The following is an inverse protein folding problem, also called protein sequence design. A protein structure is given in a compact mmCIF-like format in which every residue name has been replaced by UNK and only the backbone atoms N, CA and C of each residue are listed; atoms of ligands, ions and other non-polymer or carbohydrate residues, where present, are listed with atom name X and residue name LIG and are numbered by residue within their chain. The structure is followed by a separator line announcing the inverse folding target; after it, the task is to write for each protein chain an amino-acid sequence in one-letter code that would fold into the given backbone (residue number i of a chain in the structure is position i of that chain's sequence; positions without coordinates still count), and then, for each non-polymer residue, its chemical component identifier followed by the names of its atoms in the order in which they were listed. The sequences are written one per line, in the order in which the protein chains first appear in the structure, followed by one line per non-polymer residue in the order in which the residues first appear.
data_IF_603122743223
#
_entry.id   IF_603122743223
#
_cell.length_a   1.000
_cell.length_b   1.000
_cell.length_c   1.000
_cell.angle_alpha   90.00
_cell.angle_beta   90.00
_cell.angle_gamma   90.00
#
_symmetry.space_group_name_H-M   'P 1'
#
loop_
_entity.id
_entity.type
_entity.pdbx_description
1 polymer ?
#
# COMPACT_ATOMS: atom_id res chain seq x y z
N UNK A 1 4.91 -25.69 32.28
CA UNK A 1 5.80 -24.81 32.61
C UNK A 1 5.47 -23.97 31.52
N UNK A 2 4.19 -23.04 31.41
CA UNK A 2 4.27 -21.87 30.34
C UNK A 2 5.25 -20.40 30.64
N UNK A 3 6.30 -20.36 30.84
CA UNK A 3 7.29 -19.32 30.53
C UNK A 3 6.21 -18.00 29.62
N UNK A 4 5.71 -17.34 29.99
CA UNK A 4 5.37 -15.73 29.08
C UNK A 4 6.15 -15.10 28.61
N UNK A 5 6.51 -15.36 27.52
CA UNK A 5 7.55 -14.82 26.61
C UNK A 5 7.21 -13.00 27.02
N UNK A 6 7.85 -12.07 28.06
CA UNK A 6 7.99 -11.30 27.97
C UNK A 6 8.32 -10.20 27.19
N UNK A 7 7.93 -9.50 25.93
CA UNK A 7 8.78 -8.90 24.94
C UNK A 7 8.39 -7.34 25.32
N UNK A 8 9.56 -6.65 25.14
CA UNK A 8 10.24 -5.55 25.16
C UNK A 8 8.90 -4.70 24.51
N UNK A 9 9.08 -3.57 24.65
CA UNK A 9 8.12 -2.40 23.66
C UNK A 9 8.97 -2.32 22.57
N UNK A 10 10.03 -2.52 22.27
CA UNK A 10 10.92 -2.58 20.81
C UNK A 10 10.52 -3.53 20.67
N UNK A 11 10.33 -5.06 20.72
CA UNK A 11 9.83 -5.87 20.39
C UNK A 11 8.67 -6.03 19.83
N UNK A 12 7.80 -5.28 20.50
CA UNK A 12 6.16 -5.68 20.11
C UNK A 12 6.26 -4.33 19.13
N UNK A 13 6.44 -3.60 19.01
CA UNK A 13 6.90 -2.15 17.82
C UNK A 13 7.24 -3.16 16.71
N UNK A 14 8.26 -4.08 16.60
CA UNK A 14 8.86 -4.72 15.11
C UNK A 14 7.82 -5.62 14.89
N UNK A 15 7.01 -6.48 15.96
CA UNK A 15 6.10 -7.57 15.19
C UNK A 15 4.91 -6.64 15.05
N UNK A 16 4.89 -5.87 15.59
CA UNK A 16 3.15 -4.50 15.19
C UNK A 16 3.69 -4.48 13.42
N UNK A 17 4.76 -4.30 13.42
CA UNK A 17 5.08 -3.50 11.82
C UNK A 17 4.74 -4.80 10.86
N UNK A 18 5.31 -6.41 11.19
CA UNK A 18 5.89 -7.38 10.57
C UNK A 18 3.80 -7.67 10.21
N UNK A 19 3.02 -7.80 11.69
CA UNK A 19 1.60 -8.17 11.49
C UNK A 19 1.36 -7.24 10.43
N UNK A 20 1.39 -5.90 10.81
CA UNK A 20 0.47 -5.01 9.79
C UNK A 20 0.81 -5.38 7.86
N UNK A 21 2.62 -5.80 7.55
CA UNK A 21 2.45 -5.88 6.39
C UNK A 21 2.53 -7.41 5.90
N UNK A 22 2.04 -8.31 7.02
CA UNK A 22 1.61 -9.69 6.23
C UNK A 22 0.10 -9.21 5.79
N UNK A 23 -0.79 -8.47 7.15
CA UNK A 23 -2.19 -8.37 6.78
C UNK A 23 -2.25 -7.60 5.37
N UNK A 24 -1.89 -6.81 5.27
CA UNK A 24 -1.86 -5.70 3.74
C UNK A 24 -1.68 -6.40 2.70
N UNK A 25 -0.44 -7.48 2.71
CA UNK A 25 -0.16 -8.14 1.60
C UNK A 25 -1.45 -9.62 1.46
N UNK A 26 -1.88 -9.62 2.80
CA UNK A 26 -3.44 -10.41 2.38
C UNK A 26 -3.93 -10.31 1.75
N UNK A 27 -4.53 -9.15 2.33
CA UNK A 27 -5.45 -8.09 1.41
C UNK A 27 -5.32 -7.96 0.38
N UNK A 28 -4.24 -7.85 -0.15
CA UNK A 28 -3.74 -7.25 -1.69
C UNK A 28 -4.13 -8.65 -2.36
N UNK A 29 -3.37 -9.81 -2.05
CA UNK A 29 -3.66 -11.16 -2.36
C UNK A 29 -5.59 -11.14 -2.91
N UNK A 30 -6.49 -11.07 -1.67
CA UNK A 30 -7.35 -11.31 -1.37
C UNK A 30 -7.91 -10.47 -2.96
N UNK A 31 -7.67 -9.04 -2.71
CA UNK A 31 -8.51 -8.08 -3.34
C UNK A 31 -8.17 -8.32 -5.08
N UNK A 32 -7.01 -9.05 -5.30
CA UNK A 32 -6.14 -9.06 -6.44
C UNK A 32 -6.82 -10.52 -7.27
N UNK A 33 -7.17 -11.69 -6.46
CA UNK A 33 -7.75 -12.50 -6.55
C UNK A 33 -9.31 -12.60 -7.47
N UNK A 34 -10.00 -11.66 -6.41
CA UNK A 34 -11.53 -11.48 -6.60
C UNK A 34 -11.57 -10.49 -7.75
N UNK A 35 -11.10 -9.86 -8.00
CA UNK A 35 -11.02 -8.97 -8.58
C UNK A 35 -10.90 -8.73 -10.10
N UNK A 36 -11.47 -9.00 -11.15
CA UNK A 36 -11.94 -9.72 -12.23
C UNK A 36 -11.52 -8.98 -13.52
N UNK A 37 -10.68 -7.76 -13.02
CA UNK A 37 -10.20 -6.62 -14.06
C UNK A 37 -9.24 -5.77 -13.53
N UNK A 38 -8.29 -6.31 -13.04
CA UNK A 38 -6.94 -5.29 -12.55
C UNK A 38 -6.20 -4.90 -13.78
N UNK A 39 -6.97 -4.77 -15.06
CA UNK A 39 -6.07 -4.68 -16.32
C UNK A 39 -5.98 -2.97 -16.34
N UNK A 40 -4.72 -2.04 -16.08
CA UNK A 40 -3.92 -0.90 -16.25
C UNK A 40 -3.49 -0.75 -17.81
N UNK A 41 -3.33 0.32 -18.12
CA UNK A 41 -2.49 0.51 -19.52
C UNK A 41 -0.85 0.19 -18.92
N UNK A 42 -0.44 0.11 -17.99
CA UNK A 42 0.56 -0.66 -17.81
C UNK A 42 0.99 -2.11 -17.24
N UNK A 43 -0.29 -2.47 -16.93
CA UNK A 43 -0.03 -3.84 -16.41
C UNK A 43 -1.43 -4.76 -16.58
N UNK A 44 -0.80 -5.82 -17.31
CA UNK A 44 -1.82 -6.51 -17.56
C UNK A 44 -1.80 -7.87 -16.55
N UNK A 45 -2.82 -8.33 -16.06
CA UNK A 45 -2.91 -9.22 -14.95
C UNK A 45 -3.61 -10.46 -15.43
N UNK A 46 -2.86 -11.53 -16.26
CA UNK A 46 -2.99 -12.92 -16.89
C UNK A 46 -3.53 -13.67 -15.94
N UNK A 47 -5.04 -14.01 -15.68
CA UNK A 47 -5.13 -15.28 -14.63
C UNK A 47 -4.75 -16.86 -15.07
N UNK A 48 -3.78 -16.97 -14.04
CA UNK A 48 -3.16 -18.15 -14.07
C UNK A 48 -3.46 -19.70 -13.49
N UNK A 49 -4.75 -19.14 -12.09
CA UNK A 49 -5.42 -19.59 -11.79
C UNK A 49 -6.77 -19.89 -11.95
N UNK A 50 -7.35 -21.50 -12.44
CA UNK A 50 -8.73 -21.89 -12.04
C UNK A 50 -9.26 -21.65 -10.80
N UNK A 51 -10.72 -21.57 -11.25
CA UNK A 51 -11.55 -21.55 -10.16
C UNK A 51 -11.07 -22.25 -8.49
N UNK A 52 -11.39 -23.36 -8.54
CA UNK A 52 -11.11 -23.67 -8.10
C UNK A 52 -8.92 -23.69 -7.08
N UNK A 53 -8.08 -23.33 -7.72
CA UNK A 53 -6.96 -22.81 -7.60
C UNK A 53 -7.03 -21.64 -6.62
N UNK A 54 -7.66 -21.04 -7.05
CA UNK A 54 -8.30 -19.88 -6.50
C UNK A 54 -8.91 -19.54 -5.11
N UNK A 55 -9.87 -20.77 -5.39
CA UNK A 55 -10.99 -20.69 -3.91
C UNK A 55 -9.71 -21.51 -3.16
N UNK A 56 -8.98 -22.48 -3.50
CA UNK A 56 -7.97 -22.72 -2.28
C UNK A 56 -6.94 -21.49 -1.47
N UNK A 57 -6.40 -20.85 -2.79
CA UNK A 57 -5.51 -19.58 -1.95
C UNK A 57 -6.38 -18.79 -1.31
N UNK A 58 -7.99 -18.54 -1.19
CA UNK A 58 -8.77 -17.70 -0.51
C UNK A 58 -8.59 -18.37 0.59
N UNK A 59 -8.83 -19.73 1.03
CA UNK A 59 -9.24 -20.63 1.91
C UNK A 59 -7.70 -20.62 2.82
N UNK A 60 -6.45 -20.45 1.97
CA UNK A 60 -5.27 -20.19 3.13
C UNK A 60 -5.20 -19.29 3.32
N UNK A 61 -5.31 -17.87 2.92
CA UNK A 61 -5.49 -16.72 3.41
C UNK A 61 -6.11 -16.36 4.11
N UNK A 62 -7.09 -17.21 4.77
CA UNK A 62 -7.93 -17.02 5.99
C UNK A 62 -7.45 -17.83 7.06
N UNK A 63 -6.82 -18.81 6.53
CA UNK A 63 -6.14 -20.02 7.48
C UNK A 63 -4.99 -19.07 8.42
N UNK A 64 -4.33 -18.35 7.38
CA UNK A 64 -3.40 -17.67 7.55
C UNK A 64 -3.62 -16.48 8.37
N UNK A 65 -4.81 -15.61 8.22
CA UNK A 65 -5.56 -14.40 9.31
C UNK A 65 -5.89 -14.68 10.42
N UNK A 66 -6.30 -16.21 10.76
CA UNK A 66 -6.79 -16.67 12.10
C UNK A 66 -5.09 -17.00 13.05
N UNK A 67 -4.44 -17.76 12.30
CA UNK A 67 -3.04 -17.92 12.91
C UNK A 67 -2.24 -16.33 13.24
N UNK A 68 -2.43 -15.38 12.23
CA UNK A 68 -2.07 -14.06 12.90
C UNK A 68 -2.65 -13.08 13.91
N UNK A 69 -4.17 -13.51 14.09
CA UNK A 69 -4.68 -13.21 14.97
C UNK A 69 -4.00 -14.27 16.56
N UNK A 70 -4.09 -15.10 16.38
CA UNK A 70 -3.61 -15.64 17.79
C UNK A 70 -2.17 -15.62 17.84
N UNK A 71 -1.29 -15.32 16.67
CA UNK A 71 -0.27 -14.65 17.20
C UNK A 71 -0.10 -13.11 17.57
N UNK A 72 -1.10 -12.28 17.44
CA UNK A 72 -1.48 -10.99 18.01
C UNK A 72 -1.72 -10.86 19.16
N UNK A 73 -2.45 -12.08 19.72
CA UNK A 73 -2.91 -12.26 21.31
C UNK A 73 -2.03 -12.90 22.02
N UNK A 74 -1.39 -13.85 21.31
CA UNK A 74 -0.44 -14.50 22.29
C UNK A 74 0.97 -13.23 22.89
N UNK A 75 1.08 -12.64 21.89
CA UNK A 75 2.77 -11.68 22.03
C UNK A 75 1.78 -10.41 22.59
N UNK A 76 0.34 -9.78 22.93
CA UNK A 76 -0.57 -8.67 23.39
C UNK A 76 0.21 -7.94 22.85
N UNK A 77 0.18 -7.70 21.35
CA UNK A 77 0.42 -6.68 20.38
C UNK A 77 -0.45 -5.93 20.43
N UNK A 78 -0.75 -4.76 20.81
CA UNK A 78 -1.56 -3.47 20.98
C UNK A 78 -1.86 -3.53 19.32
N UNK A 79 -3.51 -3.08 18.74
CA UNK A 79 -3.41 -2.89 17.44
C UNK A 79 -3.31 -1.53 17.35
N UNK A 80 -3.16 -1.05 16.58
CA UNK A 80 -3.25 0.43 16.39
C UNK A 80 -4.16 0.88 15.57
N UNK A 81 -4.65 2.30 15.64
CA UNK A 81 -5.81 2.75 15.17
C UNK A 81 -5.19 3.83 14.22
N UNK A 82 -5.24 3.80 12.54
CA UNK A 82 -5.11 4.81 11.88
C UNK A 82 -6.60 5.06 11.02
N UNK A 83 -6.87 6.95 10.62
CA UNK A 83 -7.98 7.33 9.67
C UNK A 83 -7.71 6.88 8.69
N UNK A 84 -9.44 7.01 8.14
CA UNK A 84 -9.20 6.85 6.51
C UNK A 84 -8.42 7.90 5.66
N UNK A 85 -8.47 9.45 6.75
CA UNK A 85 -8.00 10.41 6.24
C UNK A 85 -6.76 10.37 6.11
N UNK A 86 -5.78 9.75 7.19
CA UNK A 86 -4.24 9.70 7.36
C UNK A 86 -3.83 8.32 6.90
N UNK A 87 -4.55 7.51 6.34
CA UNK A 87 -4.22 6.53 4.93
C UNK A 87 -4.53 7.20 3.85
N UNK A 88 -5.30 7.84 3.46
CA UNK A 88 -5.45 8.53 2.05
C UNK A 88 -4.49 9.71 2.03
N UNK A 89 -3.76 10.40 2.98
CA UNK A 89 -3.01 11.60 3.30
C UNK A 89 -1.32 10.79 2.80
N UNK A 90 -1.40 9.68 3.63
CA UNK A 90 0.25 9.13 3.60
C UNK A 90 0.31 8.62 1.93
N UNK A 91 -0.87 7.65 1.47
CA UNK A 91 -0.48 7.69 -0.07
C UNK A 91 -0.57 8.83 -0.88
N UNK A 92 -0.85 9.62 -0.23
CA UNK A 92 -1.20 11.20 -1.42
C UNK A 92 0.68 11.91 -1.05
N UNK A 93 1.34 11.39 -0.03
CA UNK A 93 2.50 11.84 0.29
C UNK A 93 3.58 10.86 -0.77
N UNK A 94 3.11 9.73 -0.58
CA UNK A 94 3.89 8.67 -1.24
C UNK A 94 4.08 8.93 -2.80
N UNK A 95 2.99 9.11 -3.30
CA UNK A 95 2.47 9.57 -4.86
C UNK A 95 3.03 10.69 -4.81
N UNK A 96 2.98 11.97 -4.32
CA UNK A 96 3.56 12.92 -4.27
C UNK A 96 5.10 12.93 -4.47
N UNK A 97 5.76 12.47 -4.14
CA UNK A 97 7.02 11.92 -3.59
C UNK A 97 8.19 11.13 -5.13
N UNK A 98 7.00 10.50 -5.22
CA UNK A 98 7.26 9.47 -6.53
C UNK A 98 7.27 10.59 -7.96
N UNK A 99 6.43 11.16 -8.27
CA UNK A 99 5.96 12.23 -9.05
C UNK A 99 7.48 13.23 -9.26
N UNK A 100 7.67 13.71 -8.29
CA UNK A 100 8.69 14.78 -7.64
C UNK A 100 9.92 14.00 -8.24
N UNK A 101 10.29 13.04 -8.23
CA UNK A 101 11.56 11.88 -8.48
C UNK A 101 11.54 11.62 -9.75
N UNK A 102 10.47 12.08 -10.62
CA UNK A 102 10.54 11.28 -12.69
C UNK A 102 10.29 12.91 -12.73
N UNK A 103 10.67 14.11 -12.26
CA UNK A 103 10.71 14.97 -13.71
C UNK A 103 12.07 15.08 -14.36
N UNK A 104 11.93 15.20 -15.68
CA UNK A 104 12.97 15.65 -16.55
C UNK A 104 14.93 15.81 -15.79
N UNK A 105 14.67 16.82 -14.99
CA UNK A 105 15.42 17.60 -14.53
C UNK A 105 16.31 16.15 -13.44
N UNK A 106 15.80 15.52 -12.92
CA UNK A 106 16.10 14.26 -11.89
C UNK A 106 16.57 12.99 -12.74
N UNK A 107 15.60 13.11 -13.79
CA UNK A 107 16.06 11.53 -14.60
C UNK A 107 16.75 11.41 -15.06
N UNK A 108 18.30 12.66 -14.92
CA UNK A 108 19.58 12.71 -15.93
C UNK A 108 20.41 11.16 -15.65
N UNK A 109 20.23 10.96 -14.53
CA UNK A 109 21.23 9.74 -14.39
C UNK A 109 20.71 8.50 -15.33
N UNK A 110 19.64 8.40 -16.16
CA UNK A 110 19.23 7.49 -16.81
C UNK A 110 19.61 7.81 -18.73
N UNK A 111 20.22 8.99 -18.99
CA UNK A 111 20.53 9.80 -20.53
C UNK A 111 20.35 10.92 -20.03
N UNK A 112 19.85 11.65 -21.38
CA UNK A 112 20.02 12.66 -22.02
C UNK A 112 18.14 12.82 -22.63
N UNK A 113 17.47 13.64 -21.70
CA UNK A 113 16.24 13.66 -22.28
C UNK A 113 16.31 14.79 -23.43
N UNK A 114 16.03 14.92 -24.65
CA UNK A 114 15.78 16.29 -25.29
C UNK A 114 14.48 17.18 -25.15
N UNK A 115 14.88 18.26 -25.24
CA UNK A 115 14.39 19.29 -24.05
C UNK A 115 12.84 19.23 -24.71
N UNK A 116 12.34 18.84 -26.11
CA UNK A 116 10.72 18.93 -26.08
C UNK A 116 10.46 18.17 -25.47
N UNK A 117 10.71 16.78 -25.51
CA UNK A 117 10.12 15.75 -24.89
C UNK A 117 10.38 15.84 -23.31
N UNK A 118 11.83 16.59 -22.62
CA UNK A 118 12.07 16.88 -21.18
C UNK A 118 10.03 17.59 -20.64
N UNK A 119 9.84 18.59 -21.62
CA UNK A 119 9.14 19.47 -21.17
C UNK A 119 7.57 19.37 -21.35
N UNK A 120 7.36 18.40 -22.43
CA UNK A 120 5.99 17.28 -22.62
C UNK A 120 5.98 16.34 -21.28
N UNK A 121 7.23 15.88 -20.84
CA UNK A 121 7.01 15.23 -19.82
C UNK A 121 6.64 15.26 -18.62
N UNK A 122 8.03 16.62 -17.77
CA UNK A 122 7.30 17.49 -16.95
C UNK A 122 5.84 17.71 -17.00
N UNK A 123 5.06 18.45 -17.88
CA UNK A 123 3.99 18.73 -18.01
C UNK A 123 3.17 18.16 -17.67
N UNK A 124 3.28 16.42 -17.91
CA UNK A 124 2.37 15.42 -17.60
C UNK A 124 2.49 15.11 -16.59
N UNK A 125 3.67 15.39 -15.65
CA UNK A 125 3.95 15.36 -14.29
C UNK A 125 3.14 15.69 -13.50
N UNK A 126 3.36 17.22 -13.73
CA UNK A 126 2.68 18.53 -13.16
C UNK A 126 0.96 18.30 -13.23
N UNK A 127 0.87 18.03 -14.29
CA UNK A 127 -0.52 17.68 -14.37
C UNK A 127 -1.38 16.56 -13.30
N UNK A 128 -0.83 15.32 -13.15
CA UNK A 128 -1.05 14.18 -12.73
C UNK A 128 -0.80 14.67 -10.70
N UNK A 129 0.52 15.50 -10.23
CA UNK A 129 0.73 16.13 -9.27
C UNK A 129 -0.60 17.20 -8.66
N UNK A 130 -1.35 17.77 -9.48
CA UNK A 130 -2.41 19.23 -9.23
C UNK A 130 -3.01 17.70 -8.64
N UNK A 131 -3.64 16.53 -9.53
CA UNK A 131 -4.67 15.99 -9.32
C UNK A 131 -4.45 14.99 -7.94
N UNK A 132 -3.52 14.99 -7.35
CA UNK A 132 -3.10 14.04 -6.31
C UNK A 132 -3.09 15.32 -5.34
N UNK A 133 -2.67 16.68 -5.52
CA UNK A 133 -2.96 17.52 -4.32
C UNK A 133 -4.36 17.90 -4.33
N UNK A 134 -5.74 17.69 -5.05
CA UNK A 134 -6.82 18.10 -5.07
C UNK A 134 -7.56 16.76 -4.17
N UNK A 135 -7.02 15.51 -4.36
CA UNK A 135 -7.51 14.35 -3.74
C UNK A 135 -7.25 14.51 -2.32
N UNK A 136 -5.97 14.91 -1.67
CA UNK A 136 -5.30 15.53 -0.37
C UNK A 136 -5.72 16.51 0.11
N UNK A 137 -6.46 17.90 -0.95
CA UNK A 137 -7.11 18.65 -0.24
C UNK A 137 -8.98 18.29 0.30
N UNK A 138 -9.34 17.13 -0.25
CA UNK A 138 -10.92 17.00 -0.57
C UNK A 138 -10.60 16.12 1.12
N UNK A 139 -9.59 15.40 1.58
CA UNK A 139 -9.20 14.51 2.62
C UNK A 139 -8.99 15.79 3.96
N UNK A 140 -8.37 16.91 3.50
CA UNK A 140 -8.29 17.72 4.65
C UNK A 140 -9.34 18.68 5.07
N UNK A 141 -10.15 18.86 4.00
CA UNK A 141 -11.66 19.29 4.34
C UNK A 141 -12.67 18.28 5.28
N UNK A 142 -12.44 16.99 5.63
CA UNK A 142 -12.92 16.22 5.90
C UNK A 142 -12.53 16.42 7.49
N UNK A 143 -11.31 16.68 7.90
CA UNK A 143 -11.24 16.42 9.18
C UNK A 143 -11.56 17.86 10.08
N UNK A 144 -12.16 19.04 9.24
CA UNK A 144 -12.29 20.22 9.90
C UNK A 144 -13.60 20.42 10.12
N UNK A 145 -14.74 19.27 9.85
CA UNK A 145 -16.15 19.10 10.18
C UNK A 145 -16.29 18.14 11.28
N UNK A 146 -15.50 17.33 12.13
CA UNK A 146 -15.39 16.90 13.57
C UNK A 146 -14.70 17.62 14.79
#
# INVERSE_FOLDING_TARGET
MNSKIELSPAHKRSLSAVARSIEDSLNDITVRLQSSNINTKLHHVEPSFTDPERALILETVEEIRKDLTHFIEVFDIQPSSVTESQIVQAQCTYLSSLLQDSYSVKMKRYGKIPIKEAEKLDRCIAHLAKKIEKLREIVSFSEDKL
#
